data_IF_765571320983
#
_entry.id   IF_765571320983
#
_cell.length_a   1.000
_cell.length_b   1.000
_cell.length_c   1.000
_cell.angle_alpha   90.00
_cell.angle_beta   90.00
_cell.angle_gamma   90.00
#
_symmetry.space_group_name_H-M   'P 1'
#
loop_
_entity.id
_entity.type
_entity.pdbx_description
1 polymer ?
#
# COMPACT_ATOMS: atom_id res chain seq x y z
N UNK A 1 0.23 58.02 -2.47
CA UNK A 1 0.38 58.23 -1.29
C UNK A 1 -0.91 57.67 -0.70
N UNK A 2 -0.81 56.43 -0.68
CA UNK A 2 -1.98 55.73 0.23
C UNK A 2 -1.49 54.02 0.89
N UNK A 3 -0.71 54.33 1.65
CA UNK A 3 -0.74 53.26 2.38
C UNK A 3 -0.20 53.35 3.94
N UNK A 4 -1.00 53.69 4.79
CA UNK A 4 -0.58 53.77 6.32
C UNK A 4 -2.42 53.80 6.93
N UNK A 5 -3.17 52.94 6.78
CA UNK A 5 -4.65 52.85 7.14
C UNK A 5 -5.22 51.84 7.54
N UNK A 6 -4.45 50.37 6.87
CA UNK A 6 -4.96 48.71 6.93
C UNK A 6 -4.54 48.50 8.67
N UNK A 7 -3.31 48.56 9.18
CA UNK A 7 -2.67 48.01 10.01
C UNK A 7 -3.13 48.35 10.95
N UNK A 8 -4.00 49.60 11.61
CA UNK A 8 -4.71 50.04 12.82
C UNK A 8 -5.95 49.43 13.00
N UNK A 9 -6.46 48.50 12.13
CA UNK A 9 -7.80 48.08 12.09
C UNK A 9 -7.22 46.64 12.72
N UNK A 10 -6.51 46.11 12.51
CA UNK A 10 -6.35 44.63 12.39
C UNK A 10 -5.87 44.40 13.66
N UNK A 11 -4.96 45.71 14.29
CA UNK A 11 -4.39 45.86 15.34
C UNK A 11 -5.36 45.66 16.69
N UNK A 12 -6.36 46.68 16.23
CA UNK A 12 -7.85 46.54 17.28
C UNK A 12 -8.75 45.76 17.68
N UNK A 13 -8.30 44.95 16.77
CA UNK A 13 -9.59 43.65 16.29
C UNK A 13 -8.74 42.39 17.26
N UNK A 14 -7.58 42.42 16.81
CA UNK A 14 -6.95 41.39 17.43
C UNK A 14 -6.61 41.50 19.31
N UNK A 15 -6.61 43.02 19.59
CA UNK A 15 -6.56 43.46 21.22
C UNK A 15 -8.29 43.15 21.47
N UNK A 16 -9.07 43.65 20.29
CA UNK A 16 -10.64 43.12 20.69
C UNK A 16 -10.90 41.12 21.66
N UNK A 17 -10.12 40.94 20.49
CA UNK A 17 -10.55 39.22 20.57
C UNK A 17 -9.60 38.35 21.71
N UNK A 18 -8.35 39.18 22.00
CA UNK A 18 -7.88 39.00 23.30
C UNK A 18 -7.86 39.57 24.30
N UNK A 19 -8.77 40.32 24.30
CA UNK A 19 -9.80 40.97 25.76
C UNK A 19 -10.78 40.46 25.78
N UNK A 20 -11.55 40.02 24.77
CA UNK A 20 -12.74 39.27 25.05
C UNK A 20 -12.50 37.93 24.91
N UNK A 21 -11.39 36.67 24.91
CA UNK A 21 -11.01 35.46 25.51
C UNK A 21 -10.84 35.90 26.75
N UNK A 22 -9.77 36.44 26.67
CA UNK A 22 -9.57 37.13 28.73
C UNK A 22 -10.79 37.03 29.67
N UNK A 23 -11.63 38.10 28.98
CA UNK A 23 -12.87 38.59 30.40
C UNK A 23 -13.78 37.29 29.94
N UNK A 24 -13.96 36.11 28.79
CA UNK A 24 -15.07 35.22 28.97
C UNK A 24 -13.98 33.83 29.85
N UNK A 25 -12.55 33.71 30.10
CA UNK A 25 -12.13 32.82 30.74
C UNK A 25 -12.14 33.63 32.39
N UNK A 26 -12.28 34.73 32.31
CA UNK A 26 -12.82 35.70 34.00
C UNK A 26 -14.31 35.29 34.07
N UNK A 27 -15.27 35.10 33.32
CA UNK A 27 -16.31 34.91 33.66
C UNK A 27 -16.71 33.20 34.08
N UNK A 28 -15.97 32.52 33.05
CA UNK A 28 -16.24 31.49 33.16
C UNK A 28 -15.47 30.99 34.88
N UNK A 29 -14.60 31.56 35.07
CA UNK A 29 -13.64 31.44 36.90
C UNK A 29 -14.66 31.61 37.83
N UNK A 30 -15.65 32.90 37.23
CA UNK A 30 -16.71 33.04 38.58
C UNK A 30 -17.59 32.00 38.83
N UNK A 31 -18.26 30.99 37.77
CA UNK A 31 -19.15 30.51 37.68
C UNK A 31 -18.89 29.43 38.79
N UNK A 32 -17.09 29.19 39.06
CA UNK A 32 -16.56 27.69 39.71
C UNK A 32 -16.41 28.62 41.24
N UNK A 33 -15.91 29.63 41.42
CA UNK A 33 -16.23 30.20 43.09
C UNK A 33 -17.17 30.58 43.61
N UNK A 34 -17.69 29.63 44.24
CA UNK A 34 -18.40 29.38 45.37
C UNK A 34 -18.49 29.83 46.76
N UNK A 35 -17.33 30.51 46.75
CA UNK A 35 -16.94 30.60 48.30
C UNK A 35 -16.51 32.07 48.33
N UNK A 36 -17.07 32.58 49.75
CA UNK A 36 -17.58 34.02 49.98
C UNK A 36 -16.16 34.38 50.25
N UNK A 37 -15.53 35.42 49.13
CA UNK A 37 -14.59 36.39 49.88
C UNK A 37 -14.16 37.18 50.87
N UNK A 38 -13.60 37.20 52.00
CA UNK A 38 -13.40 37.97 52.92
C UNK A 38 -13.77 39.14 52.80
N UNK A 39 -14.63 39.68 53.63
CA UNK A 39 -14.70 41.73 53.21
C UNK A 39 -13.74 42.32 53.34
N UNK A 40 -12.60 42.47 53.73
CA UNK A 40 -11.06 43.48 53.70
C UNK A 40 -9.96 42.06 52.44
N UNK A 41 -10.41 41.09 51.93
CA UNK A 41 -9.64 40.60 50.76
C UNK A 41 -9.21 41.40 49.68
N UNK A 42 -8.22 41.67 49.03
CA UNK A 42 -7.94 42.61 47.81
C UNK A 42 -7.17 41.78 46.73
N UNK A 43 -7.46 41.76 45.62
CA UNK A 43 -6.65 41.75 44.29
C UNK A 43 -5.16 42.56 44.49
N UNK A 44 -4.30 41.17 44.51
CA UNK A 44 -2.80 41.76 44.78
C UNK A 44 -2.13 41.30 43.90
N UNK A 45 -1.24 41.79 42.53
CA UNK A 45 0.11 41.38 42.29
C UNK A 45 1.30 41.49 43.01
N UNK A 46 1.84 40.38 43.09
CA UNK A 46 3.25 40.12 43.74
C UNK A 46 4.02 39.55 42.96
N UNK A 47 5.23 40.62 42.73
CA UNK A 47 6.44 40.06 41.99
C UNK A 47 7.37 40.16 42.93
N UNK A 48 7.89 38.28 42.31
CA UNK A 48 9.09 37.97 43.33
C UNK A 48 10.53 38.01 41.94
N UNK A 49 11.55 37.15 41.99
CA UNK A 49 12.77 37.46 41.52
C UNK A 49 12.53 37.68 39.79
N UNK A 50 11.93 35.74 39.76
CA UNK A 50 11.58 35.42 38.47
C UNK A 50 10.14 35.31 37.86
N UNK A 51 9.60 35.48 38.90
CA UNK A 51 8.00 35.10 38.41
C UNK A 51 6.84 36.28 38.99
N UNK A 52 5.66 36.32 39.14
CA UNK A 52 4.81 36.96 39.85
C UNK A 52 3.52 36.26 40.07
N UNK A 53 2.72 36.86 41.19
CA UNK A 53 1.74 35.74 41.69
C UNK A 53 0.53 36.38 41.77
N UNK A 54 -0.85 37.32 40.51
CA UNK A 54 -1.78 37.90 41.28
C UNK A 54 -2.97 36.90 41.78
N UNK A 55 -3.81 37.59 42.51
CA UNK A 55 -4.60 36.32 43.62
C UNK A 55 -5.07 37.54 44.27
N UNK A 56 -6.27 36.99 44.96
CA UNK A 56 -7.12 37.68 46.20
C UNK A 56 -5.93 37.23 47.57
N UNK A 57 -5.73 38.68 48.60
CA UNK A 57 -4.77 38.46 49.42
C UNK A 57 -5.59 38.99 50.94
N UNK A 58 -5.83 38.66 51.57
CA UNK A 58 -6.42 38.87 52.94
C UNK A 58 -5.14 38.54 54.62
N UNK A 59 -4.55 39.28 54.80
CA UNK A 59 -4.07 39.49 56.33
C UNK A 59 -2.57 38.53 55.91
N UNK A 60 -2.40 38.87 54.53
CA UNK A 60 -0.69 38.76 54.33
C UNK A 60 -0.41 37.43 53.51
N UNK A 61 -1.84 36.59 53.25
CA UNK A 61 -1.99 35.08 52.78
C UNK A 61 -3.20 35.43 51.93
N UNK A 62 -2.66 34.44 50.45
CA UNK A 62 -3.44 34.14 49.70
C UNK A 62 -4.91 33.78 50.09
N UNK A 63 -5.91 33.98 49.54
CA UNK A 63 -7.24 33.53 50.18
C UNK A 63 -7.38 31.97 49.60
N UNK A 64 -7.97 31.13 50.11
CA UNK A 64 -8.10 29.64 49.32
C UNK A 64 -9.92 29.85 48.29
N UNK A 65 -9.87 28.26 48.13
CA UNK A 65 -10.76 28.53 46.87
C UNK A 65 -10.22 29.71 45.86
N UNK A 66 -9.62 30.72 45.69
CA UNK A 66 -9.76 31.65 44.83
C UNK A 66 -8.77 31.65 43.63
N UNK A 67 -8.92 32.62 42.80
CA UNK A 67 -7.93 31.90 41.32
C UNK A 67 -6.49 32.57 41.85
N UNK A 68 -5.97 32.02 41.58
CA UNK A 68 -4.30 32.23 41.83
C UNK A 68 -3.35 32.03 40.72
N UNK A 69 -2.76 33.27 40.27
CA UNK A 69 -2.27 32.99 38.59
C UNK A 69 -0.64 33.45 39.20
N UNK A 70 -0.06 32.74 38.21
CA UNK A 70 1.66 32.52 38.42
C UNK A 70 2.08 33.01 36.97
N UNK A 71 2.51 34.58 36.79
CA UNK A 71 3.17 34.44 35.61
C UNK A 71 4.19 34.62 35.62
N UNK A 72 5.29 34.03 34.74
CA UNK A 72 7.12 34.19 34.34
C UNK A 72 7.13 35.85 34.01
N UNK A 73 8.27 36.18 34.55
CA UNK A 73 8.95 38.06 34.46
C UNK A 73 9.72 37.58 33.08
N UNK A 74 10.12 36.23 32.47
CA UNK A 74 11.11 36.22 31.43
C UNK A 74 10.42 36.29 30.25
N UNK A 75 9.23 35.80 29.84
CA UNK A 75 8.21 35.95 28.77
C UNK A 75 6.56 36.69 29.12
N UNK A 76 6.40 36.91 30.42
CA UNK A 76 5.37 37.42 30.93
C UNK A 76 4.15 36.77 30.59
N UNK A 77 3.82 35.00 30.09
CA UNK A 77 3.17 34.41 29.92
C UNK A 77 2.93 33.62 31.09
N UNK A 78 1.86 33.14 31.17
CA UNK A 78 1.07 32.07 32.68
C UNK A 78 1.73 30.98 32.65
N UNK A 79 2.49 30.96 33.69
CA UNK A 79 3.06 29.55 34.14
C UNK A 79 1.85 28.31 34.84
N UNK A 80 0.99 28.69 35.50
CA UNK A 80 -0.30 28.19 36.22
C UNK A 80 -0.82 29.00 36.65
N UNK A 81 -2.36 29.01 36.35
CA UNK A 81 -3.38 29.78 37.15
C UNK A 81 -4.78 28.47 37.51
N UNK A 82 -5.11 28.41 38.52
CA UNK A 82 -6.12 28.33 38.51
C UNK A 82 -6.88 28.11 40.56
N UNK A 83 -7.52 27.13 40.79
CA UNK A 83 -7.95 27.02 42.14
C UNK A 83 -7.08 27.06 43.71
N UNK A 84 -6.66 27.76 44.43
CA UNK A 84 -5.78 28.06 45.25
C UNK A 84 -6.52 27.28 46.57
N UNK A 85 -5.91 26.21 47.34
CA UNK A 85 -6.32 25.44 48.60
C UNK A 85 -4.46 25.23 49.70
N UNK A 86 -4.90 24.52 50.71
CA UNK A 86 -4.32 23.79 51.67
C UNK A 86 -4.78 22.83 51.62
N UNK A 87 -4.24 21.83 51.73
CA UNK A 87 -4.14 20.22 52.58
C UNK A 87 -4.39 20.46 54.34
N UNK A 88 -4.65 19.46 55.00
CA UNK A 88 -4.05 19.57 56.63
C UNK A 88 -2.96 19.94 57.18
N UNK A 89 -2.23 19.15 56.54
CA UNK A 89 -0.28 19.77 56.68
C UNK A 89 0.32 21.03 56.32
N UNK A 90 -0.75 21.87 55.35
CA UNK A 90 -0.12 23.25 54.98
C UNK A 90 0.52 22.96 53.83
N UNK A 91 0.60 21.86 53.12
CA UNK A 91 0.76 22.15 51.88
C UNK A 91 -0.24 22.85 50.59
N UNK A 92 0.83 24.04 49.93
CA UNK A 92 -0.52 24.47 49.04
C UNK A 92 -0.54 24.23 47.67
N UNK A 93 -1.83 23.93 47.22
CA UNK A 93 -2.11 23.43 45.60
C UNK A 93 -2.73 24.45 45.16
N UNK A 94 -2.50 24.34 43.62
CA UNK A 94 -3.73 24.83 42.42
C UNK A 94 -3.83 23.70 41.66
N UNK A 95 -5.35 23.17 42.02
CA UNK A 95 -6.42 23.12 41.25
C UNK A 95 -6.60 23.33 39.43
N UNK A 96 -5.39 23.56 38.71
CA UNK A 96 -5.14 24.52 37.88
C UNK A 96 -4.67 24.04 36.34
N UNK A 97 -4.52 25.01 35.69
CA UNK A 97 -3.42 24.63 34.02
C UNK A 97 -2.49 25.29 34.01
N UNK A 98 -1.49 24.57 34.13
CA UNK A 98 -0.24 24.99 33.26
C UNK A 98 0.20 25.07 31.60
N UNK A 99 0.52 26.12 31.26
CA UNK A 99 0.93 26.05 30.22
C UNK A 99 2.38 26.12 29.78
N UNK A 100 2.73 25.70 28.94
CA UNK A 100 4.49 25.79 28.45
C UNK A 100 4.62 26.21 26.99
N UNK A 101 4.83 27.39 26.55
CA UNK A 101 4.97 27.81 25.32
C UNK A 101 6.62 27.94 24.86
N UNK A 102 6.78 27.08 23.86
CA UNK A 102 7.98 27.17 23.38
C UNK A 102 8.06 27.52 21.96
N UNK A 103 9.03 27.84 21.56
CA UNK A 103 9.39 27.89 19.97
C UNK A 103 8.97 26.40 19.06
N UNK A 104 9.10 25.41 19.58
CA UNK A 104 8.80 24.19 19.20
C UNK A 104 7.93 22.92 19.64
N UNK A 105 7.49 23.47 21.20
CA UNK A 105 6.71 23.00 21.80
C UNK A 105 5.78 23.99 22.41
N UNK A 106 4.13 23.57 21.91
CA UNK A 106 3.24 23.56 23.06
C UNK A 106 2.15 23.21 23.84
N UNK A 107 2.84 22.86 24.99
CA UNK A 107 1.74 21.74 25.67
C UNK A 107 0.95 22.77 26.82
N UNK A 108 -0.19 21.79 27.67
CA UNK A 108 -1.38 22.28 28.37
C UNK A 108 -1.63 21.23 29.19
N UNK A 109 -1.31 21.28 30.52
CA UNK A 109 -1.49 20.64 31.54
C UNK A 109 -2.83 20.96 32.38
N UNK A 110 -3.46 19.77 32.54
CA UNK A 110 -4.21 20.32 33.48
C UNK A 110 -4.89 19.07 34.80
N UNK A 111 -5.13 19.62 36.05
CA UNK A 111 -4.69 18.68 37.32
C UNK A 111 -4.33 19.30 38.30
N UNK A 112 -4.26 18.80 39.55
CA UNK A 112 -3.62 19.52 40.66
C UNK A 112 -2.15 19.33 40.88
N UNK A 113 -1.47 20.84 41.15
CA UNK A 113 -0.53 20.87 40.88
C UNK A 113 0.29 21.48 42.53
N UNK A 114 0.80 20.77 43.20
CA UNK A 114 1.32 20.77 44.48
C UNK A 114 2.53 22.33 44.66
N UNK A 115 2.48 23.17 44.82
CA UNK A 115 3.23 24.56 44.91
C UNK A 115 3.71 25.23 45.97
N UNK A 116 5.19 26.10 45.71
CA UNK A 116 5.58 26.52 46.89
C UNK A 116 6.57 27.49 46.22
N UNK A 117 6.57 28.58 47.35
CA UNK A 117 7.75 29.22 46.62
C UNK A 117 8.52 29.83 47.93
N UNK A 118 8.49 28.57 49.20
CA UNK A 118 9.60 28.81 50.17
C UNK A 118 10.27 27.93 50.39
N UNK A 119 11.34 28.18 51.27
CA UNK A 119 12.69 27.21 51.26
C UNK A 119 12.44 25.71 51.99
N UNK A 120 11.30 25.24 52.47
CA UNK A 120 10.69 24.63 52.98
C UNK A 120 9.72 23.77 51.98
N UNK A 121 9.53 24.54 50.83
CA UNK A 121 9.00 23.83 49.89
C UNK A 121 7.10 23.25 49.96
N UNK A 122 6.86 23.64 51.23
CA UNK A 122 5.36 23.60 51.34
C UNK A 122 4.10 24.46 51.14
N UNK A 123 4.60 26.13 51.17
CA UNK A 123 3.69 26.33 50.72
C UNK A 123 4.05 27.80 49.59
N UNK A 124 2.98 28.49 49.41
CA UNK A 124 3.29 30.04 48.85
C UNK A 124 3.10 30.78 49.91
N UNK A 125 4.12 31.83 50.37
CA UNK A 125 3.84 32.85 51.20
C UNK A 125 4.29 34.27 49.84
N UNK A 126 3.04 35.40 50.42
CA UNK A 126 2.61 36.77 50.33
C UNK A 126 4.42 37.61 50.51
N UNK A 127 4.75 37.23 51.55
CA UNK A 127 6.16 37.58 52.13
C UNK A 127 7.68 37.52 51.25
N UNK A 128 7.37 38.32 50.42
CA UNK A 128 9.39 38.77 49.58
C UNK A 128 10.50 38.55 50.35
N UNK A 129 10.40 38.51 51.54
CA UNK A 129 11.49 37.99 52.46
C UNK A 129 11.98 36.45 52.85
N UNK A 130 10.64 35.74 52.52
CA UNK A 130 10.42 34.61 52.84
C UNK A 130 10.48 33.83 51.87
N UNK A 131 10.62 34.33 50.45
CA UNK A 131 10.08 33.64 49.03
C UNK A 131 11.55 33.32 48.39
N UNK A 132 11.73 32.13 48.19
CA UNK A 132 12.51 31.27 47.19
C UNK A 132 12.42 31.28 46.03
N UNK A 133 13.17 30.21 45.08
CA UNK A 133 12.51 29.83 44.38
C UNK A 133 11.12 29.04 43.98
N UNK A 134 9.82 29.77 43.12
CA UNK A 134 9.18 28.75 42.83
C UNK A 134 9.01 27.42 42.11
N UNK A 135 8.61 26.23 42.98
CA UNK A 135 8.25 25.31 42.93
C UNK A 135 6.96 24.65 42.33
N UNK A 136 6.80 23.75 41.59
CA UNK A 136 5.43 23.33 40.94
C UNK A 136 5.18 21.46 40.88
N UNK A 137 4.65 21.09 41.72
CA UNK A 137 4.97 19.33 41.24
C UNK A 137 3.19 18.86 41.01
N UNK A 138 3.40 18.26 39.91
CA UNK A 138 1.64 17.34 39.31
C UNK A 138 1.60 16.34 39.91
N UNK A 139 0.55 16.51 40.70
CA UNK A 139 0.18 15.56 41.87
C UNK A 139 -1.15 14.33 41.03
N UNK A 140 -1.89 15.46 40.24
CA UNK A 140 -2.72 14.66 39.68
C UNK A 140 -3.15 15.34 38.68
N UNK A 141 -3.21 14.30 37.21
CA UNK A 141 -3.37 14.78 35.72
C UNK A 141 -4.49 14.08 35.45
N UNK A 142 -5.57 15.51 35.16
CA UNK A 142 -6.63 15.30 34.54
C UNK A 142 -6.69 15.35 32.84
N UNK A 143 -5.71 15.92 32.31
CA UNK A 143 -5.90 16.54 31.34
C UNK A 143 -4.29 16.62 30.66
N UNK A 144 -4.06 16.62 29.64
CA UNK A 144 -2.69 16.92 29.17
C UNK A 144 -3.15 16.90 27.65
N UNK A 145 -2.29 17.96 26.79
CA UNK A 145 -2.67 18.61 25.37
C UNK A 145 -1.04 18.72 25.01
N UNK A 146 -0.31 18.12 24.02
CA UNK A 146 1.31 18.69 23.40
C UNK A 146 0.76 18.75 22.20
N UNK A 147 1.06 19.68 21.28
CA UNK A 147 1.30 19.82 19.89
C UNK A 147 2.80 20.28 19.57
N UNK A 148 3.65 19.31 19.31
CA UNK A 148 4.89 19.40 19.05
C UNK A 148 4.96 19.96 17.70
N UNK A 149 5.59 20.60 17.50
CA UNK A 149 5.94 21.45 15.88
C UNK A 149 7.93 20.92 15.56
N UNK A 150 7.62 19.84 15.00
CA UNK A 150 9.10 19.52 14.47
C UNK A 150 9.56 19.88 12.94
N UNK A 151 10.69 20.82 12.49
CA UNK A 151 11.44 20.99 11.70
C UNK A 151 12.30 19.72 11.58
N UNK A 152 11.87 18.85 10.55
CA UNK A 152 12.71 17.56 10.50
C UNK A 152 11.98 16.18 10.19
N UNK A 153 13.11 15.44 9.50
CA UNK A 153 12.40 14.19 8.69
C UNK A 153 12.12 12.87 9.46
N UNK A 154 12.29 13.37 11.00
CA UNK A 154 11.36 12.26 11.33
C UNK A 154 10.14 12.26 12.97
N UNK A 155 9.23 12.32 12.69
CA UNK A 155 8.07 12.26 13.26
C UNK A 155 7.44 12.84 13.24
N UNK A 156 6.01 13.29 12.36
CA UNK A 156 4.64 13.37 12.21
C UNK A 156 3.76 13.27 13.16
N UNK A 157 3.70 13.88 14.31
CA UNK A 157 2.43 14.19 15.16
C UNK A 157 2.03 15.44 15.39
N UNK A 158 1.06 15.62 15.01
CA UNK A 158 0.30 17.14 14.88
C UNK A 158 -0.13 17.27 16.56
N UNK A 159 -1.03 16.48 17.34
CA UNK A 159 -1.29 16.27 18.09
C UNK A 159 -1.16 15.09 19.46
N UNK A 160 -0.77 15.63 20.56
CA UNK A 160 -1.21 14.28 21.48
C UNK A 160 -1.80 14.95 22.62
N UNK A 161 -2.85 14.19 22.82
CA UNK A 161 -3.42 14.25 23.99
C UNK A 161 -3.94 13.10 25.00
N UNK A 162 -3.89 13.63 26.22
CA UNK A 162 -4.20 12.10 27.11
C UNK A 162 -5.51 13.06 28.08
N UNK A 163 -6.24 12.32 28.37
CA UNK A 163 -7.37 12.82 29.16
C UNK A 163 -7.79 11.25 30.68
N UNK A 164 -7.72 11.85 31.73
CA UNK A 164 -8.17 11.07 32.85
C UNK A 164 -9.55 10.37 32.55
N UNK A 165 -9.66 9.34 32.75
CA UNK A 165 -11.27 8.53 32.50
C UNK A 165 -11.93 8.71 34.03
N UNK A 166 -13.05 7.96 34.30
CA UNK A 166 -13.97 7.83 35.38
C UNK A 166 -13.14 6.66 36.32
N UNK A 167 -12.32 5.67 35.84
CA UNK A 167 -11.51 4.43 36.41
C UNK A 167 -10.23 4.74 36.87
N UNK A 168 -9.63 5.75 36.64
CA UNK A 168 -8.30 6.21 37.10
C UNK A 168 -7.45 5.57 35.69
N UNK A 169 -8.13 5.29 34.96
CA UNK A 169 -6.91 4.77 33.32
C UNK A 169 -6.97 6.21 32.51
N UNK A 170 -5.68 6.03 31.72
CA UNK A 170 -6.13 7.55 30.84
C UNK A 170 -6.54 6.98 29.24
N UNK A 171 -7.40 7.97 28.75
CA UNK A 171 -7.35 8.10 27.24
C UNK A 171 -6.14 8.40 26.68
N UNK A 172 -5.73 7.63 25.72
CA UNK A 172 -4.50 8.56 25.08
C UNK A 172 -4.63 8.30 23.40
N UNK A 173 -4.96 9.60 22.70
CA UNK A 173 -5.50 10.24 21.34
C UNK A 173 -4.05 10.74 20.57
N UNK A 174 -3.45 10.19 19.77
CA UNK A 174 -2.74 11.01 18.93
C UNK A 174 -2.76 10.87 17.30
N UNK A 175 -2.90 12.19 16.72
CA UNK A 175 -3.15 12.83 15.74
C UNK A 175 -1.78 12.87 14.56
N UNK A 176 -1.48 11.88 13.83
CA UNK A 176 -1.20 12.26 12.83
C UNK A 176 -1.27 12.60 11.19
N UNK A 177 -0.59 12.71 10.10
CA UNK A 177 -1.16 13.17 9.39
C UNK A 177 -2.19 12.28 8.72
N UNK A 178 -2.16 10.74 8.64
CA UNK A 178 -3.28 10.14 7.67
C UNK A 178 -4.03 9.26 8.78
N UNK A 179 -3.73 9.04 9.88
CA UNK A 179 -4.63 8.52 10.85
C UNK A 179 -4.89 9.34 12.10
N UNK A 180 -5.97 9.08 12.85
CA UNK A 180 -5.48 9.30 14.45
C UNK A 180 -5.25 7.65 15.23
N UNK A 181 -4.63 7.67 16.13
CA UNK A 181 -4.32 6.30 17.05
C UNK A 181 -5.47 6.66 18.08
N UNK A 182 -6.17 5.72 18.99
CA UNK A 182 -6.68 5.94 19.66
C UNK A 182 -6.22 4.46 20.71
N UNK A 183 -6.21 4.58 21.88
CA UNK A 183 -5.73 3.57 23.18
C UNK A 183 -6.10 4.39 24.61
N UNK A 184 -6.35 2.91 25.53
CA UNK A 184 -6.54 3.73 26.57
C UNK A 184 -5.16 2.39 27.19
N UNK A 185 -4.80 4.14 28.44
CA UNK A 185 -3.34 3.72 29.56
C UNK A 185 -3.78 3.06 30.47
N UNK A 186 -3.40 1.98 31.41
CA UNK A 186 -3.58 2.48 32.26
C UNK A 186 -3.14 2.85 33.44
N UNK A 187 -3.53 3.05 34.01
CA UNK A 187 -3.35 4.18 35.80
C UNK A 187 -1.94 3.40 36.04
N UNK A 188 -0.67 4.29 36.37
CA UNK A 188 0.42 4.15 36.53
C UNK A 188 0.57 5.38 38.13
N UNK A 189 0.89 4.76 39.09
CA UNK A 189 0.83 5.59 40.35
C UNK A 189 2.75 6.44 40.65
N UNK A 190 3.72 5.53 39.90
CA UNK A 190 5.00 5.66 40.44
C UNK A 190 5.54 6.79 39.46
N UNK A 191 5.32 7.51 38.67
CA UNK A 191 5.70 9.01 38.23
C UNK A 191 5.64 9.91 38.84
N UNK A 192 6.32 9.91 39.92
CA UNK A 192 6.06 11.61 40.63
C UNK A 192 7.45 12.40 39.88
N UNK A 193 7.38 12.52 38.55
CA UNK A 193 8.20 13.54 37.73
C UNK A 193 7.50 13.19 36.41
N UNK A 194 6.05 14.03 36.31
CA UNK A 194 5.68 14.26 34.92
C UNK A 194 6.32 15.63 34.37
N UNK A 195 7.43 15.19 34.23
CA UNK A 195 7.79 15.66 32.79
C UNK A 195 7.13 14.52 32.16
N UNK A 196 6.24 14.99 31.20
CA UNK A 196 5.06 14.25 30.48
C UNK A 196 6.46 12.82 29.62
N UNK A 197 7.39 12.08 30.17
CA UNK A 197 8.22 11.06 29.60
C UNK A 197 7.22 9.26 29.99
N UNK A 198 6.27 9.78 30.13
CA UNK A 198 5.62 8.33 29.27
C UNK A 198 6.04 7.91 28.53
N UNK A 199 7.13 6.78 28.72
CA UNK A 199 7.13 5.99 27.55
C UNK A 199 5.84 4.83 26.55
N UNK A 200 4.95 5.98 25.76
CA UNK A 200 3.60 5.67 25.25
C UNK A 200 4.09 4.63 24.24
N UNK A 201 5.11 4.85 23.56
CA UNK A 201 5.83 3.27 23.10
C UNK A 201 5.72 2.14 23.10
N UNK A 202 6.10 1.71 24.60
CA UNK A 202 5.91 0.73 25.00
C UNK A 202 4.43 0.28 25.30
N UNK A 203 4.10 1.08 25.68
CA UNK A 203 2.41 1.17 26.13
C UNK A 203 1.73 0.62 25.14
N UNK A 204 1.49 1.20 23.80
CA UNK A 204 1.05 1.12 21.89
C UNK A 204 1.24 -0.12 22.38
N UNK A 205 2.59 -0.10 22.22
CA UNK A 205 3.27 -1.71 21.32
C UNK A 205 2.61 -3.28 22.48
N UNK A 206 2.39 -2.89 23.44
CA UNK A 206 1.84 -3.59 24.38
C UNK A 206 0.33 -3.99 24.61
N UNK A 207 -0.51 -3.07 23.81
CA UNK A 207 -1.99 -2.72 23.60
C UNK A 207 -2.71 -3.84 22.56
N UNK A 208 -3.71 -4.54 23.12
CA UNK A 208 -4.62 -5.56 22.27
C UNK A 208 -5.91 -4.73 21.70
N UNK A 209 -5.40 -3.63 22.50
CA UNK A 209 -6.79 -2.59 21.83
C UNK A 209 -6.75 -0.77 21.53
N UNK A 210 -5.76 -1.09 20.70
CA UNK A 210 -5.28 0.17 19.76
C UNK A 210 -6.14 0.48 18.19
N UNK A 211 -6.65 1.34 18.80
CA UNK A 211 -7.41 1.92 17.26
C UNK A 211 -6.90 2.63 17.02
N UNK A 212 -7.09 2.36 15.06
CA UNK A 212 -6.39 3.28 13.86
C UNK A 212 -7.49 3.67 13.24
N UNK A 213 -8.04 5.18 12.91
CA UNK A 213 -8.85 5.82 12.08
C UNK A 213 -8.05 6.14 11.07
N UNK A 214 -8.04 5.73 9.76
CA UNK A 214 -7.22 5.84 8.89
C UNK A 214 -8.47 6.93 7.91
N UNK A 215 -7.49 8.54 7.02
CA UNK A 215 -8.16 9.17 6.86
C UNK A 215 -9.00 9.10 5.68
N UNK A 216 -8.57 7.41 4.98
CA UNK A 216 -9.65 6.96 3.17
C UNK A 216 -10.96 6.45 4.39
N UNK A 217 -11.28 6.32 5.69
CA UNK A 217 -12.33 5.54 6.85
C UNK A 217 -12.26 4.74 7.24
N UNK A 218 -11.23 3.83 6.90
CA UNK A 218 -10.69 2.54 7.77
C UNK A 218 -10.52 2.38 8.96
N UNK A 219 -10.78 1.35 9.37
CA UNK A 219 -10.54 1.75 10.99
C UNK A 219 -10.03 0.03 11.63
N UNK A 220 -8.60 -0.04 11.85
CA UNK A 220 -8.34 -0.65 12.57
C UNK A 220 -8.48 -1.00 14.02
N UNK A 221 -8.62 -1.93 14.76
CA UNK A 221 -8.55 -2.48 16.41
C UNK A 221 -7.61 -3.66 16.64
N UNK A 222 -6.81 -3.48 17.44
CA UNK A 222 -6.42 -4.38 17.57
C UNK A 222 -4.33 -3.96 18.06
N UNK A 223 -3.76 -5.19 17.79
CA UNK A 223 -2.21 -5.08 18.54
C UNK A 223 -1.40 -4.41 17.18
N UNK A 224 -0.60 -3.20 17.32
CA UNK A 224 0.26 -3.07 16.31
C UNK A 224 1.83 -2.62 16.44
N UNK A 225 2.37 -2.80 15.24
CA UNK A 225 3.91 -2.83 15.32
C UNK A 225 4.65 -1.75 15.08
N UNK A 226 5.96 -1.22 14.93
CA UNK A 226 6.58 -0.36 14.66
C UNK A 226 6.88 -0.33 13.17
N UNK A 227 6.78 0.66 12.96
CA UNK A 227 7.36 1.28 11.37
C UNK A 227 8.29 0.36 10.97
N UNK A 228 9.39 0.21 11.58
CA UNK A 228 10.59 0.09 11.83
C UNK A 228 10.73 -1.85 11.34
N UNK A 229 9.56 -2.45 11.47
CA UNK A 229 9.45 -3.62 11.62
C UNK A 229 8.75 -4.32 9.90
N UNK A 230 8.01 -2.94 9.39
CA UNK A 230 7.91 -2.97 8.29
C UNK A 230 9.21 -2.91 6.98
N UNK A 231 9.06 -3.32 5.85
CA UNK A 231 10.20 -3.46 5.10
C UNK A 231 10.51 -2.09 4.28
N UNK A 232 11.56 -1.98 4.09
CA UNK A 232 12.25 -0.76 3.72
C UNK A 232 11.72 0.72 2.72
N UNK A 233 11.16 -0.35 1.93
CA UNK A 233 10.47 0.30 0.91
C UNK A 233 8.18 0.47 1.05
N UNK A 234 8.22 0.44 2.14
CA UNK A 234 6.83 0.46 2.39
C UNK A 234 6.68 2.40 2.74
N UNK A 235 5.75 2.66 1.67
CA UNK A 235 5.44 4.44 1.90
C UNK A 235 4.61 4.72 3.16
N UNK A 236 4.14 3.78 4.14
CA UNK A 236 3.63 3.91 4.96
C UNK A 236 4.73 4.77 6.07
N UNK A 237 3.94 6.10 6.60
CA UNK A 237 4.92 7.20 7.29
C UNK A 237 4.55 7.80 8.54
N UNK A 238 3.28 6.59 9.05
CA UNK A 238 2.81 6.44 10.29
C UNK A 238 3.75 5.62 11.64
N UNK A 239 4.23 6.29 12.84
CA UNK A 239 4.99 4.55 13.63
C UNK A 239 4.42 3.65 14.06
N UNK A 240 3.22 3.57 13.82
CA UNK A 240 2.59 2.40 14.06
C UNK A 240 1.34 1.99 12.80
N UNK A 241 1.81 1.10 12.93
CA UNK A 241 0.89 0.19 11.68
C UNK A 241 0.14 -0.92 12.05
N UNK A 242 -0.76 -1.79 11.75
CA UNK A 242 -1.13 -2.60 12.03
C UNK A 242 -0.64 -3.96 12.04
N UNK A 243 -0.93 -4.83 13.48
CA UNK A 243 -0.33 -6.19 13.22
C UNK A 243 -1.08 -7.65 13.26
N UNK A 244 -2.13 -7.40 14.29
CA UNK A 244 -2.99 -8.29 14.50
C UNK A 244 -4.33 -7.86 14.98
N UNK A 245 -5.61 -8.11 14.49
CA UNK A 245 -6.75 -7.41 14.73
C UNK A 245 -8.11 -7.63 13.96
N UNK A 246 -8.34 -6.67 13.83
CA UNK A 246 -10.13 -6.33 12.89
C UNK A 246 -9.80 -4.98 12.44
N UNK A 247 -9.78 -5.39 10.76
CA UNK A 247 -9.52 -3.90 10.01
C UNK A 247 -11.04 -3.70 9.17
N UNK A 248 -11.41 -2.93 9.38
CA UNK A 248 -12.95 -2.43 9.10
C UNK A 248 -12.81 -1.22 7.92
N UNK A 249 -13.06 -1.84 6.24
CA UNK A 249 -12.84 -1.22 5.64
C UNK A 249 -13.75 -0.16 5.21
N UNK A 250 -13.91 1.44 4.97
CA UNK A 250 -14.80 1.63 4.49
C UNK A 250 -15.83 1.45 4.21
N UNK A 251 -15.91 1.08 3.37
CA UNK A 251 -16.47 0.02 1.93
C UNK A 251 -17.53 -0.73 2.96
N UNK A 252 -16.83 -1.29 4.14
CA UNK A 252 -18.18 -2.01 4.78
C UNK A 252 -17.90 -3.52 5.40
N UNK A 253 -16.73 -4.23 4.55
CA UNK A 253 -15.93 -5.54 4.65
C UNK A 253 -15.09 -5.07 5.91
N UNK A 254 -15.03 -6.75 6.74
CA UNK A 254 -13.94 -6.97 7.50
C UNK A 254 -13.40 -7.68 7.77
N UNK A 255 -11.45 -7.65 7.54
CA UNK A 255 -10.80 -8.46 7.66
C UNK A 255 -10.33 -8.87 9.53
N UNK A 256 -10.12 -10.01 9.98
CA UNK A 256 -9.68 -10.06 11.18
C UNK A 256 -8.35 -11.26 10.98
N UNK A 257 -7.48 -10.90 11.31
CA UNK A 257 -6.48 -11.76 11.72
C UNK A 257 -4.85 -11.35 11.82
N UNK A 258 -3.85 -11.92 10.97
CA UNK A 258 -2.09 -10.93 10.95
C UNK A 258 -2.32 -10.39 9.65
N UNK A 259 -1.71 -8.84 9.72
CA UNK A 259 -1.63 -7.84 8.63
C UNK A 259 -0.29 -7.65 8.45
N UNK A 260 0.26 -7.57 7.05
CA UNK A 260 1.32 -7.06 6.31
C UNK A 260 1.32 -6.01 5.42
N UNK A 261 2.39 -5.19 5.36
CA UNK A 261 2.33 -4.32 4.58
C UNK A 261 3.07 -5.02 3.11
N UNK A 262 1.95 -4.79 1.80
CA UNK A 262 2.36 -5.10 0.40
C UNK A 262 3.20 -4.02 -0.11
N UNK A 263 4.65 -3.81 -0.13
CA UNK A 263 5.83 -2.52 -0.73
C UNK A 263 5.11 -2.66 -1.93
N UNK A 264 4.71 -2.85 -2.46
CA UNK A 264 4.90 -2.59 -4.17
C UNK A 264 3.38 -1.70 -4.42
N UNK A 265 2.34 -2.04 -3.54
CA UNK A 265 1.42 -1.23 -3.44
C UNK A 265 0.80 -0.58 -2.40
N UNK A 266 2.06 -0.27 -1.34
CA UNK A 266 1.55 0.56 0.08
C UNK A 266 0.34 0.26 0.66
N UNK A 267 -0.24 -1.15 0.45
CA UNK A 267 -1.85 -1.35 1.44
C UNK A 267 -1.05 -2.88 2.16
N UNK A 268 -2.14 -2.44 3.34
CA UNK A 268 -1.91 -3.51 4.10
C UNK A 268 -2.81 -4.68 3.60
N UNK A 269 -2.46 -5.98 3.35
CA UNK A 269 -2.92 -6.92 3.35
C UNK A 269 -2.89 -8.22 4.44
N UNK A 270 -4.01 -9.23 4.15
CA UNK A 270 -4.33 -10.04 5.01
C UNK A 270 -3.19 -11.51 5.48
N UNK A 271 -2.48 -11.80 5.61
CA UNK A 271 -1.64 -12.74 5.81
C UNK A 271 -2.11 -13.71 6.24
N UNK A 272 -2.26 -13.86 7.77
CA UNK A 272 -3.35 -14.60 8.22
C UNK A 272 -4.56 -14.28 8.24
N UNK A 273 -5.44 -15.32 8.36
CA UNK A 273 -6.90 -14.60 8.79
C UNK A 273 -8.03 -14.67 7.92
N UNK A 274 -9.28 -13.98 7.95
CA UNK A 274 -10.40 -14.18 7.21
C UNK A 274 -10.56 -12.62 6.58
N UNK A 275 -11.57 -12.39 5.30
CA UNK A 275 -12.08 -11.40 4.86
C UNK A 275 -13.41 -11.30 5.19
N UNK A 276 -14.28 -11.02 5.50
CA UNK A 276 -15.43 -11.26 5.08
C UNK A 276 -16.00 -9.87 4.06
N UNK A 277 -16.42 -10.54 2.95
CA UNK A 277 -16.90 -9.36 1.76
C UNK A 277 -18.50 -8.96 2.07
N UNK A 278 -18.80 -7.78 1.22
CA UNK A 278 -20.14 -7.17 1.18
C UNK A 278 -21.29 -8.03 0.62
N UNK A 279 -20.99 -9.28 -0.19
CA UNK A 279 -21.75 -10.59 -0.64
C UNK A 279 -21.85 -12.15 0.88
N UNK A 280 -21.15 -11.43 2.02
CA UNK A 280 -20.89 -12.51 3.08
C UNK A 280 -19.96 -13.53 2.65
N UNK A 281 -19.30 -13.50 1.56
CA UNK A 281 -18.00 -14.54 1.15
C UNK A 281 -17.26 -14.12 2.33
N UNK A 282 -16.65 -15.30 2.24
CA UNK A 282 -15.20 -15.20 3.22
C UNK A 282 -14.15 -16.10 2.43
N UNK A 283 -12.92 -15.16 2.56
CA UNK A 283 -11.85 -15.53 2.01
C UNK A 283 -10.43 -16.04 3.15
N UNK A 284 -10.03 -16.61 3.26
CA UNK A 284 -8.75 -16.64 3.87
C UNK A 284 -7.67 -16.05 3.27
N UNK A 285 -6.65 -15.82 4.68
CA UNK A 285 -5.27 -15.15 4.12
C UNK A 285 -4.69 -13.92 2.89
N UNK A 286 -3.96 -14.21 2.38
CA UNK A 286 -3.83 -13.41 0.90
C UNK A 286 -4.88 -13.97 -0.40
N UNK A 287 -5.88 -13.95 -0.07
CA UNK A 287 -6.75 -14.82 -1.11
C UNK A 287 -6.53 -13.86 -2.62
N UNK A 288 -5.90 -12.89 -2.71
CA UNK A 288 -5.65 -12.23 -4.08
C UNK A 288 -4.37 -12.74 -4.68
N UNK A 289 -3.07 -13.05 -4.07
CA UNK A 289 -2.04 -13.60 -4.03
C UNK A 289 -2.18 -15.37 -4.76
N UNK A 290 -3.41 -15.72 -4.20
CA UNK A 290 -3.36 -16.91 -4.51
C UNK A 290 -4.19 -17.32 -6.46
N UNK A 291 -4.49 -16.22 -7.03
CA UNK A 291 -4.78 -16.17 -7.80
C UNK A 291 -4.37 -16.29 -8.84
N UNK A 292 -3.09 -17.02 -9.14
CA UNK A 292 -1.87 -16.70 -10.32
C UNK A 292 -2.18 -15.31 -11.37
N UNK A 293 -2.08 -14.26 -10.48
CA UNK A 293 -2.26 -13.12 -11.45
C UNK A 293 -0.63 -12.47 -11.73
N UNK A 294 -0.69 -12.47 -12.65
CA UNK A 294 1.26 -11.56 -13.21
C UNK A 294 1.12 -10.49 -12.44
N UNK A 295 1.97 -9.75 -11.94
CA UNK A 295 2.53 -8.67 -11.45
C UNK A 295 1.57 -7.46 -12.05
N UNK A 296 1.74 -7.03 -13.23
CA UNK A 296 0.38 -5.98 -14.38
C UNK A 296 -0.67 -6.22 -13.72
N UNK A 297 -1.11 -7.41 -13.71
CA UNK A 297 -2.95 -7.96 -13.33
C UNK A 297 -2.69 -7.39 -11.39
N UNK A 298 -1.75 -7.80 -10.60
CA UNK A 298 -1.48 -7.42 -9.62
C UNK A 298 -1.88 -5.49 -9.44
N UNK A 299 -1.02 -5.17 -10.00
CA UNK A 299 -0.85 -3.76 -10.29
C UNK A 299 -2.56 -3.25 -10.79
N UNK A 300 -3.06 -3.46 -11.27
CA UNK A 300 -4.16 -3.05 -12.07
C UNK A 300 -5.35 -3.33 -10.88
N UNK A 301 -5.43 -4.47 -10.16
CA UNK A 301 -5.90 -4.44 -9.09
C UNK A 301 -6.15 -3.99 -7.97
N UNK A 302 -4.78 -3.63 -7.23
CA UNK A 302 -3.99 -2.68 -6.18
C UNK A 302 -3.92 -1.41 -6.69
N UNK A 303 -4.18 -0.80 -7.49
CA UNK A 303 -4.58 0.53 -8.18
C UNK A 303 -5.81 1.38 -7.76
N UNK A 304 -5.76 2.39 -6.89
CA UNK A 304 -6.68 3.07 -6.61
C UNK A 304 -7.42 2.26 -5.24
N UNK A 305 -8.20 3.34 -4.38
CA UNK A 305 -8.84 3.24 -3.14
C UNK A 305 -9.83 2.28 -3.83
N UNK A 306 -9.46 0.54 -4.06
CA UNK A 306 -10.47 -0.05 -4.01
C UNK A 306 -11.25 -0.59 -2.90
N UNK A 307 -12.13 -1.11 -2.35
CA UNK A 307 -12.37 -2.02 -1.57
C UNK A 307 -11.98 -3.63 -1.53
N UNK A 308 -12.01 -4.08 -0.53
CA UNK A 308 -11.53 -5.59 -1.00
C UNK A 308 -12.57 -6.27 -1.56
N UNK A 309 -13.69 -5.76 -1.90
CA UNK A 309 -14.87 -6.40 -2.85
C UNK A 309 -14.64 -5.81 -4.70
N UNK A 310 -14.59 -4.86 -4.52
CA UNK A 310 -14.17 -4.29 -5.90
C UNK A 310 -12.81 -5.26 -6.27
N UNK A 311 -12.07 -5.44 -5.44
CA UNK A 311 -10.63 -5.92 -5.95
C UNK A 311 -11.33 -7.51 -6.50
N UNK A 312 -11.71 -8.29 -5.69
CA UNK A 312 -12.02 -9.76 -5.71
C UNK A 312 -13.20 -9.76 -7.08
N UNK A 313 -14.12 -8.52 -7.24
CA UNK A 313 -14.84 -8.84 -8.62
C UNK A 313 -13.67 -8.56 -10.07
N UNK A 314 -12.62 -8.11 -9.74
CA UNK A 314 -11.86 -7.59 -10.79
C UNK A 314 -11.04 -8.94 -11.08
N UNK A 315 -10.39 -9.31 -10.10
CA UNK A 315 -9.61 -10.79 -10.07
C UNK A 315 -10.48 -11.58 -10.78
N UNK A 316 -11.58 -11.96 -9.97
CA UNK A 316 -12.43 -12.72 -10.72
C UNK A 316 -12.93 -12.32 -12.48
N UNK A 317 -13.00 -10.92 -12.77
CA UNK A 317 -12.99 -11.37 -14.64
C UNK A 317 -11.89 -10.67 -15.34
N UNK A 318 -10.64 -10.61 -14.62
CA UNK A 318 -9.18 -11.29 -15.46
C UNK A 318 -9.33 -12.73 -15.51
N UNK A 319 -9.40 -13.31 -14.63
CA UNK A 319 -9.33 -14.65 -14.73
C UNK A 319 -10.64 -15.41 -15.81
N UNK A 320 -11.58 -14.89 -15.73
CA UNK A 320 -12.75 -15.20 -16.87
C UNK A 320 -12.54 -15.24 -17.96
N UNK A 321 -11.58 -13.91 -18.28
CA UNK A 321 -11.04 -13.36 -19.75
C UNK A 321 -10.21 -14.73 -19.52
N UNK A 322 -9.34 -14.72 -19.05
CA UNK A 322 -8.06 -15.48 -19.53
C UNK A 322 -8.36 -16.80 -20.31
N UNK A 323 -9.37 -17.44 -19.27
CA UNK A 323 -10.11 -18.94 -19.20
C UNK A 323 -10.36 -18.73 -20.88
N UNK A 324 -11.24 -17.71 -21.01
CA UNK A 324 -12.32 -17.40 -22.00
C UNK A 324 -11.31 -17.23 -23.56
N UNK A 325 -9.82 -16.58 -23.47
CA UNK A 325 -9.01 -16.65 -24.69
C UNK A 325 -8.31 -18.04 -24.45
N UNK A 326 -7.86 -19.12 -23.45
CA UNK A 326 -7.64 -20.21 -23.26
C UNK A 326 -8.31 -21.20 -24.31
N UNK A 327 -9.72 -20.98 -24.14
CA UNK A 327 -10.82 -21.74 -24.82
C UNK A 327 -10.50 -21.63 -26.07
N UNK A 328 -10.86 -20.40 -26.69
CA UNK A 328 -10.66 -20.20 -28.21
C UNK A 328 -9.12 -20.39 -28.69
N UNK A 329 -8.18 -20.22 -28.29
CA UNK A 329 -7.28 -20.74 -29.16
C UNK A 329 -7.38 -22.39 -28.61
N UNK A 330 -7.45 -22.95 -28.12
CA UNK A 330 -7.23 -24.58 -27.82
C UNK A 330 -8.57 -24.97 -28.86
N UNK A 331 -9.62 -24.43 -28.98
CA UNK A 331 -10.78 -24.08 -30.08
C UNK A 331 -10.55 -24.40 -31.49
N UNK A 332 -9.42 -22.59 -31.76
CA UNK A 332 -8.52 -22.82 -32.94
C UNK A 332 -7.46 -23.69 -33.41
N UNK A 333 -6.72 -24.10 -32.32
CA UNK A 333 -6.11 -25.17 -32.59
C UNK A 333 -6.58 -26.28 -33.39
N UNK A 334 -7.64 -26.78 -32.66
CA UNK A 334 -8.14 -28.17 -32.86
C UNK A 334 -8.94 -27.93 -34.24
N UNK A 335 -9.36 -26.85 -34.65
CA UNK A 335 -10.13 -26.08 -35.61
C UNK A 335 -8.85 -26.27 -37.15
N UNK A 336 -7.93 -25.54 -37.15
CA UNK A 336 -6.42 -25.95 -37.81
C UNK A 336 -5.99 -27.14 -37.81
N UNK A 337 -6.01 -27.90 -36.77
CA UNK A 337 -6.04 -29.38 -36.82
C UNK A 337 -6.91 -30.33 -37.61
N UNK A 338 -8.30 -30.18 -37.46
CA UNK A 338 -9.43 -31.02 -38.48
C UNK A 338 -9.68 -30.57 -39.54
N UNK A 339 -8.93 -28.81 -40.22
CA UNK A 339 -9.07 -28.52 -41.57
C UNK A 339 -8.09 -29.37 -42.46
N UNK A 340 -6.75 -29.33 -41.77
CA UNK A 340 -5.15 -30.07 -41.66
C UNK A 340 -5.88 -31.73 -42.64
N UNK A 341 -6.08 -32.23 -41.84
CA UNK A 341 -7.07 -33.37 -41.62
C UNK A 341 -7.44 -34.16 -42.76
N UNK A 342 -8.70 -33.15 -42.25
CA UNK A 342 -9.82 -32.91 -43.94
C UNK A 342 -9.18 -32.95 -45.30
N UNK A 343 -8.14 -31.43 -45.48
CA UNK A 343 -7.38 -31.39 -46.30
C UNK A 343 -6.80 -32.87 -47.01
N UNK A 344 -6.01 -32.98 -46.14
CA UNK A 344 -4.95 -34.29 -46.29
C UNK A 344 -6.11 -35.80 -46.80
N UNK A 345 -6.92 -35.78 -45.92
CA UNK A 345 -7.84 -37.20 -46.82
C UNK A 345 -8.64 -36.68 -47.76
N UNK A 346 -8.65 -35.72 -48.40
CA UNK A 346 -9.49 -34.57 -49.62
C UNK A 346 -8.42 -35.45 -50.75
N UNK A 347 -7.11 -34.53 -50.24
CA UNK A 347 -6.09 -35.20 -51.60
C UNK A 347 -5.48 -36.62 -51.66
N UNK A 348 -5.90 -37.41 -50.37
CA UNK A 348 -5.94 -38.56 -50.70
C UNK A 348 -6.98 -39.37 -51.66
N UNK A 349 -7.97 -38.93 -51.28
CA UNK A 349 -9.37 -39.42 -52.32
C UNK A 349 -8.90 -38.98 -53.73
N UNK A 350 -8.18 -37.75 -53.90
CA UNK A 350 -8.20 -37.44 -55.34
C UNK A 350 -7.11 -37.89 -56.31
N UNK A 351 -5.94 -38.51 -55.59
CA UNK A 351 -4.70 -39.20 -55.59
C UNK A 351 -5.00 -40.27 -55.83
N UNK A 352 -5.73 -41.16 -55.01
CA UNK A 352 -6.70 -42.20 -55.32
C UNK A 352 -7.32 -42.61 -56.59
N UNK A 353 -8.23 -41.58 -56.89
CA UNK A 353 -9.06 -41.40 -58.06
C UNK A 353 -8.02 -41.42 -59.37
N UNK A 354 -6.82 -40.52 -59.42
CA UNK A 354 -7.11 -40.48 -60.05
C UNK A 354 -5.36 -41.65 -60.77
N UNK A 355 -4.87 -42.06 -59.47
CA UNK A 355 -3.54 -42.98 -59.67
C UNK A 355 -3.89 -44.39 -59.50
N UNK A 356 -4.98 -44.30 -59.01
CA UNK A 356 -5.59 -45.95 -58.55
C UNK A 356 -4.75 -46.26 -56.80
N UNK A 357 -5.45 -47.06 -56.06
CA UNK A 357 -5.52 -47.35 -54.72
C UNK A 357 -3.99 -47.67 -54.59
N UNK A 358 -3.12 -48.30 -55.17
CA UNK A 358 -1.83 -48.65 -54.94
C UNK A 358 -0.82 -47.70 -54.94
N UNK A 359 -1.23 -46.71 -56.60
CA UNK A 359 0.33 -45.66 -56.57
C UNK A 359 -0.58 -44.46 -55.51
N UNK A 360 -1.63 -44.30 -55.77
CA UNK A 360 -2.06 -43.28 -55.06
C UNK A 360 -2.26 -43.02 -53.62
N UNK A 361 -2.24 -43.76 -52.61
CA UNK A 361 -1.66 -44.38 -51.25
C UNK A 361 -0.07 -44.40 -51.32
N UNK A 362 0.70 -44.74 -52.39
CA UNK A 362 2.03 -44.54 -52.46
C UNK A 362 2.36 -43.07 -52.05
N UNK A 363 1.79 -42.25 -53.27
CA UNK A 363 2.25 -40.45 -53.66
C UNK A 363 1.82 -39.85 -52.21
N UNK A 364 0.57 -40.42 -51.97
CA UNK A 364 0.18 -39.67 -50.48
C UNK A 364 0.89 -40.04 -48.81
N UNK A 365 1.55 -40.95 -49.33
CA UNK A 365 2.90 -41.49 -48.12
C UNK A 365 4.25 -40.73 -48.28
N UNK A 366 4.51 -40.46 -49.63
CA UNK A 366 5.83 -39.84 -50.02
C UNK A 366 6.60 -40.91 -50.53
N UNK A 367 6.04 -41.93 -51.26
CA UNK A 367 7.04 -42.96 -51.29
C UNK A 367 6.94 -42.88 -53.01
N UNK A 368 8.26 -43.62 -53.56
CA UNK A 368 8.61 -43.65 -54.93
C UNK A 368 8.07 -45.35 -55.02
N UNK A 369 7.64 -45.58 -55.96
CA UNK A 369 7.52 -46.94 -56.57
C UNK A 369 7.81 -46.98 -57.67
N UNK A 370 8.26 -48.12 -58.48
CA UNK A 370 8.40 -48.68 -59.81
C UNK A 370 7.22 -48.60 -60.19
N UNK A 371 7.39 -48.29 -61.71
CA UNK A 371 6.12 -48.43 -62.45
C UNK A 371 5.11 -46.92 -62.36
N UNK A 372 5.54 -46.25 -61.09
CA UNK A 372 5.18 -45.04 -61.15
C UNK A 372 5.19 -43.78 -62.82
N UNK A 373 4.39 -43.18 -63.49
CA UNK A 373 4.51 -42.31 -63.96
C UNK A 373 5.29 -41.35 -64.21
N UNK A 374 5.79 -40.02 -64.90
CA UNK A 374 6.69 -38.50 -64.71
C UNK A 374 6.09 -37.80 -63.69
N UNK A 375 4.29 -38.19 -64.12
CA UNK A 375 3.04 -36.82 -63.68
C UNK A 375 2.68 -37.41 -61.99
N UNK A 376 3.28 -38.89 -61.97
CA UNK A 376 2.79 -39.23 -60.35
C UNK A 376 3.40 -39.02 -59.48
N UNK A 377 5.35 -39.25 -60.34
CA UNK A 377 6.36 -38.75 -59.44
C UNK A 377 6.72 -37.52 -59.31
N UNK A 378 5.76 -36.53 -60.27
CA UNK A 378 5.73 -35.00 -59.99
C UNK A 378 5.13 -34.80 -59.06
N UNK A 379 3.78 -35.00 -58.78
CA UNK A 379 2.61 -34.77 -57.74
C UNK A 379 3.34 -34.90 -56.19
N UNK A 380 4.42 -35.57 -55.81
CA UNK A 380 5.20 -35.43 -54.50
C UNK A 380 7.17 -35.16 -55.21
N UNK A 381 7.47 -35.07 -56.12
CA UNK A 381 8.58 -34.99 -55.87
C UNK A 381 9.01 -33.82 -57.52
N UNK A 382 8.64 -32.55 -57.41
CA UNK A 382 8.27 -31.66 -58.48
C UNK A 382 9.32 -31.54 -59.53
N UNK A 383 9.06 -31.88 -60.60
CA UNK A 383 10.32 -32.38 -62.00
C UNK A 383 11.23 -31.07 -61.65
N UNK A 384 10.66 -29.70 -61.14
CA UNK A 384 11.19 -28.31 -61.31
C UNK A 384 12.29 -28.86 -60.35
N UNK A 385 12.61 -29.58 -59.21
CA UNK A 385 13.76 -29.71 -58.22
C UNK A 385 15.05 -30.61 -58.92
N UNK A 386 14.28 -30.98 -60.07
CA UNK A 386 15.77 -31.99 -60.76
C UNK A 386 16.06 -31.02 -62.12
N UNK A 387 17.09 -31.35 -62.48
CA UNK A 387 18.14 -31.76 -63.73
C UNK A 387 17.54 -32.60 -64.53
N UNK A 388 16.99 -32.77 -65.55
CA UNK A 388 16.23 -33.67 -66.68
C UNK A 388 17.11 -33.28 -68.09
N UNK A 389 17.01 -34.49 -68.21
CA UNK A 389 17.94 -35.39 -69.44
C UNK A 389 17.39 -36.10 -70.26
N UNK A 390 16.85 -36.19 -71.31
CA UNK A 390 16.01 -36.87 -72.24
C UNK A 390 17.29 -37.52 -73.57
N UNK A 391 17.05 -39.04 -73.32
CA UNK A 391 17.69 -39.94 -74.29
C UNK A 391 16.88 -40.47 -75.85
N UNK A 392 16.84 -40.58 -76.45
CA UNK A 392 16.19 -41.04 -77.74
C UNK A 392 17.00 -42.01 -78.88
N UNK A 393 16.61 -43.58 -78.04
CA UNK A 393 17.10 -44.28 -79.22
C UNK A 393 16.19 -45.53 -79.50
N UNK A 394 16.07 -45.51 -80.99
CA UNK A 394 15.36 -47.04 -81.17
C UNK A 394 13.82 -47.04 -80.76
N UNK A 395 13.37 -45.92 -80.67
CA UNK A 395 11.97 -45.66 -80.44
C UNK A 395 11.52 -46.17 -78.88
N UNK A 396 12.89 -46.09 -78.12
CA UNK A 396 12.73 -45.90 -76.32
C UNK A 396 13.03 -45.09 -75.76
N UNK A 397 12.60 -44.00 -74.86
CA UNK A 397 12.55 -42.66 -74.41
C UNK A 397 12.80 -42.99 -73.20
N UNK A 398 13.92 -42.55 -72.63
CA UNK A 398 14.40 -42.62 -71.38
C UNK A 398 14.72 -41.33 -71.03
N UNK A 399 13.95 -41.07 -69.92
CA UNK A 399 14.34 -39.42 -69.08
C UNK A 399 14.73 -40.04 -67.89
N UNK A 400 16.03 -38.89 -67.26
CA UNK A 400 16.35 -39.15 -66.20
C UNK A 400 16.44 -37.78 -65.30
N UNK A 401 15.85 -37.97 -64.21
CA UNK A 401 15.80 -36.40 -63.27
C UNK A 401 17.20 -37.19 -62.41
N UNK A 402 18.10 -35.90 -62.22
CA UNK A 402 18.81 -35.59 -61.29
C UNK A 402 18.67 -34.57 -60.69
N UNK A 403 18.71 -34.93 -58.90
CA UNK A 403 18.03 -33.89 -57.94
C UNK A 403 19.16 -32.97 -57.95
N UNK A 404 18.74 -31.55 -57.91
CA UNK A 404 19.78 -30.70 -57.78
C UNK A 404 18.90 -29.71 -56.52
N UNK A 405 20.01 -29.23 -55.15
CA UNK A 405 19.57 -29.31 -53.60
C UNK A 405 19.61 -27.34 -54.18
N UNK A 406 20.37 -27.42 -55.18
CA UNK A 406 20.42 -25.40 -54.83
C UNK A 406 19.37 -25.31 -55.91
N UNK A 407 18.59 -25.65 -57.14
CA UNK A 407 17.80 -25.44 -57.77
C UNK A 407 16.67 -25.59 -57.18
N UNK A 408 16.73 -26.71 -56.36
CA UNK A 408 15.18 -26.86 -55.36
C UNK A 408 14.93 -25.55 -53.92
N UNK A 409 16.31 -25.40 -53.62
CA UNK A 409 16.28 -24.18 -52.48
C UNK A 409 15.97 -23.02 -53.47
N UNK A 410 16.40 -22.99 -54.32
CA UNK A 410 16.06 -21.56 -55.41
C UNK A 410 14.31 -21.23 -55.90
N UNK A 411 14.04 -22.54 -56.27
CA UNK A 411 12.46 -22.55 -56.29
C UNK A 411 11.99 -22.31 -55.09
N UNK A 412 11.52 -22.88 -54.23
CA UNK A 412 11.16 -22.90 -53.09
C UNK A 412 11.24 -21.71 -52.58
N UNK A 413 12.55 -20.64 -52.45
CA UNK A 413 12.57 -19.30 -51.89
C UNK A 413 11.53 -18.20 -53.07
N UNK A 414 11.71 -18.68 -54.52
CA UNK A 414 10.88 -17.97 -55.49
C UNK A 414 9.40 -18.32 -55.37
N UNK A 415 9.26 -19.43 -55.03
CA UNK A 415 7.34 -19.67 -54.65
C UNK A 415 6.82 -18.76 -53.28
N UNK A 416 7.93 -18.54 -52.24
CA UNK A 416 8.05 -17.86 -50.87
C UNK A 416 7.40 -16.51 -51.34
N UNK A 417 8.27 -15.79 -52.02
CA UNK A 417 7.67 -14.25 -52.17
C UNK A 417 7.21 -14.33 -53.48
N UNK A 418 6.82 -15.25 -53.99
CA UNK A 418 5.52 -15.23 -55.46
C UNK A 418 4.02 -14.89 -54.55
N UNK A 419 4.22 -16.24 -53.09
CA UNK A 419 2.91 -16.54 -52.70
C UNK A 419 2.82 -15.35 -51.00
N UNK A 420 3.27 -14.91 -50.95
CA UNK A 420 3.55 -14.15 -49.69
C UNK A 420 3.02 -15.29 -48.51
N UNK A 421 3.82 -16.36 -48.55
CA UNK A 421 3.85 -17.34 -47.11
C UNK A 421 5.51 -17.84 -47.25
N UNK A 422 5.67 -17.07 -46.68
CA UNK A 422 7.09 -16.09 -46.34
C UNK A 422 8.17 -17.73 -45.49
N UNK A 423 7.13 -17.92 -44.36
CA UNK A 423 7.31 -18.70 -43.16
C UNK A 423 6.98 -20.28 -43.60
N UNK A 424 6.33 -20.55 -44.64
CA UNK A 424 6.09 -21.87 -45.02
C UNK A 424 7.14 -22.58 -45.95
N UNK A 425 7.88 -21.38 -46.52
CA UNK A 425 8.94 -22.00 -47.17
C UNK A 425 10.23 -22.07 -46.37
N UNK A 426 10.13 -21.03 -45.88
CA UNK A 426 11.48 -21.44 -44.40
C UNK A 426 11.21 -22.57 -43.77
N UNK A 427 10.19 -22.45 -43.28
CA UNK A 427 9.98 -24.02 -42.38
C UNK A 427 10.08 -25.26 -43.33
N UNK A 428 9.98 -25.33 -44.42
CA UNK A 428 10.55 -26.31 -45.37
C UNK A 428 11.94 -26.73 -45.52
N UNK A 429 12.53 -25.27 -45.49
CA UNK A 429 14.17 -25.05 -45.63
C UNK A 429 14.25 -25.50 -44.65
N UNK A 430 14.08 -25.10 -43.26
CA UNK A 430 14.73 -25.93 -42.04
C UNK A 430 14.52 -27.12 -41.76
N UNK A 431 12.84 -27.41 -42.14
CA UNK A 431 13.07 -29.20 -41.88
C UNK A 431 14.07 -30.02 -42.98
N UNK A 432 14.11 -29.69 -44.23
CA UNK A 432 15.10 -30.52 -45.03
C UNK A 432 16.31 -29.90 -44.61
N UNK A 433 17.44 -28.86 -44.09
CA UNK A 433 18.12 -28.78 -43.21
C UNK A 433 18.64 -29.57 -41.91
N UNK A 434 17.16 -29.84 -41.06
CA UNK A 434 17.11 -30.32 -39.85
C UNK A 434 17.35 -31.90 -39.93
N UNK A 435 16.92 -32.25 -41.17
CA UNK A 435 16.80 -33.76 -41.80
C UNK A 435 18.02 -34.42 -41.95
N UNK A 436 18.79 -33.61 -42.20
CA UNK A 436 20.70 -33.75 -42.48
C UNK A 436 21.44 -34.42 -41.18
N UNK A 437 20.78 -33.74 -39.82
CA UNK A 437 21.47 -33.92 -38.62
C UNK A 437 20.52 -35.15 -37.92
N UNK A 438 19.58 -35.88 -38.36
CA UNK A 438 18.93 -36.45 -37.59
C UNK A 438 18.86 -38.11 -38.34
N UNK A 439 19.32 -38.15 -39.57
CA UNK A 439 18.75 -39.57 -40.26
C UNK A 439 18.03 -39.43 -41.48
N UNK A 440 17.96 -37.81 -42.01
CA UNK A 440 17.51 -38.10 -43.11
C UNK A 440 16.21 -38.28 -44.25
N UNK A 441 15.52 -37.41 -44.30
CA UNK A 441 14.73 -37.34 -45.30
C UNK A 441 15.06 -38.39 -46.44
N UNK A 442 14.60 -39.30 -47.12
CA UNK A 442 14.84 -40.01 -47.91
C UNK A 442 14.93 -39.71 -49.74
N UNK A 443 15.64 -38.54 -49.66
CA UNK A 443 15.54 -37.90 -51.28
C UNK A 443 16.23 -38.31 -52.20
N UNK A 444 15.74 -38.77 -53.08
CA UNK A 444 16.25 -39.77 -54.56
C UNK A 444 17.40 -38.59 -55.10
N UNK A 445 18.62 -39.13 -55.23
CA UNK A 445 19.68 -38.53 -56.16
C UNK A 445 19.21 -38.49 -57.46
N UNK A 446 18.88 -39.88 -57.91
CA UNK A 446 18.40 -39.82 -59.70
C UNK A 446 17.44 -40.90 -59.63
N UNK A 447 16.16 -40.48 -60.54
CA UNK A 447 15.04 -41.05 -60.89
C UNK A 447 15.75 -41.42 -62.48
N UNK A 448 15.12 -42.40 -62.90
CA UNK A 448 14.98 -42.84 -64.53
C UNK A 448 14.14 -43.82 -64.90
N UNK A 449 13.47 -42.92 -66.05
CA UNK A 449 11.86 -43.25 -66.47
C UNK A 449 12.08 -44.17 -68.12
N UNK A 450 12.14 -45.03 -68.30
CA UNK A 450 11.84 -45.41 -69.65
C UNK A 450 10.57 -45.65 -70.52
N UNK A 451 10.24 -45.15 -71.51
CA UNK A 451 8.78 -44.87 -71.92
C UNK A 451 7.82 -44.76 -70.90
N UNK A 452 8.69 -43.34 -70.43
CA UNK A 452 7.48 -42.77 -68.73
C UNK A 452 7.06 -43.60 -67.94
N UNK A 453 7.41 -44.31 -67.06
CA UNK A 453 7.68 -45.45 -66.32
C UNK A 453 8.71 -45.44 -65.77
N UNK A 454 8.62 -45.52 -64.74
CA UNK A 454 10.17 -45.36 -63.12
C UNK A 454 10.86 -46.18 -63.60
N UNK A 455 11.61 -46.52 -63.71
CA UNK A 455 12.17 -47.91 -63.58
C UNK A 455 13.07 -48.14 -62.82
N UNK A 456 14.34 -46.88 -62.87
CA UNK A 456 15.19 -46.72 -61.16
C UNK A 456 14.97 -46.12 -61.08
N UNK A 457 15.54 -46.17 -59.36
CA UNK A 457 15.54 -45.17 -58.19
C UNK A 457 16.76 -45.34 -57.69
N UNK A 458 17.35 -44.24 -57.33
CA UNK A 458 18.84 -43.58 -56.86
C UNK A 458 18.82 -43.09 -56.11
N UNK A 459 19.12 -43.66 -54.60
CA UNK A 459 18.91 -42.97 -53.10
C UNK A 459 20.47 -42.56 -52.51
#
# INVERSE_FOLDING_TARGET
MKRKINNVFSLKRYCKRVLLSSLLILFISQIYSQTILPKRAKLKTITYSSYTISGYVYKKEFVEDQVLTIISRDNYDTILSGRYYHDEHGNSYIEGINTKRNYSDNSRTQGIFRVSNTKNELRITTNKKEAYKLIFLLEDLTYYQNNKYYYGNYSNFGTLVLQKLPNDKYSLIIKYEGCVLETVLPYSKDNNVIEVNLDYNKVILNSQQVKLTFNNGDIFIGEVKRRSKLPAYCHYNIPYAPDSGEYKYASGEISTGVFECNNYFNRFYLEEGVTVFLDGTKCKGDWLFDQNLTSSEQERIYSKDRSPTEMKNMAKSIIEEKEKKLQEEKAAQEQEERQKLQQQELRRRQLIEKYGEYYGNKICAGELALGMSQEMVNEYWPKKYFNISNINRNYNNTVIWKFDKKKMQREIIKEGKETEKEDGALALLLMLNFSEQLGGLDVPKMLVFKNNKLTEIYR
#
